data_IF_053162671249
#
_entry.id   IF_053162671249
#
_cell.length_a   1.000
_cell.length_b   1.000
_cell.length_c   1.000
_cell.angle_alpha   90.00
_cell.angle_beta   90.00
_cell.angle_gamma   90.00
#
_symmetry.space_group_name_H-M   'P 1'
#
loop_
_entity.id
_entity.type
_entity.pdbx_description
1 polymer ?
#
# COMPACT_ATOMS: atom_id res chain seq x y z
N UNK A 1 8.70 0.65 -16.80
CA UNK A 1 8.02 -0.68 -16.36
C UNK A 1 6.59 -0.74 -15.74
N UNK A 2 6.38 -1.93 -15.63
CA UNK A 2 4.50 -2.07 -14.69
C UNK A 2 4.87 -2.02 -13.55
N UNK A 3 4.03 -0.84 -12.98
CA UNK A 3 3.94 -0.66 -11.18
C UNK A 3 2.76 -0.96 -10.81
N UNK A 4 3.13 -1.99 -9.27
CA UNK A 4 1.67 -1.72 -8.87
C UNK A 4 1.72 -1.38 -7.33
N UNK A 5 0.53 -1.06 -7.08
CA UNK A 5 0.11 -0.69 -5.64
C UNK A 5 0.62 -1.88 -4.82
N UNK A 6 1.56 -1.83 -3.79
CA UNK A 6 1.66 -3.35 -2.67
C UNK A 6 1.77 -2.74 -1.53
N UNK A 7 0.84 -3.08 -0.86
CA UNK A 7 0.17 -3.33 0.49
C UNK A 7 0.65 -4.63 1.66
N UNK A 8 1.24 -4.42 2.08
CA UNK A 8 1.75 -5.23 3.44
C UNK A 8 1.36 -5.16 5.01
N UNK A 9 0.01 -6.14 4.85
CA UNK A 9 -0.31 -6.11 6.48
C UNK A 9 0.57 -6.46 7.35
N UNK A 10 0.68 -6.38 8.46
CA UNK A 10 1.14 -7.14 10.00
C UNK A 10 0.16 -7.97 10.79
N UNK A 11 -1.83 -7.54 10.93
CA UNK A 11 -2.36 -7.94 11.35
C UNK A 11 -3.20 -8.69 10.44
N UNK A 12 -4.44 -9.82 11.00
CA UNK A 12 -5.70 -10.03 10.20
C UNK A 12 -6.30 -9.01 9.80
N UNK A 13 -6.84 -7.71 10.88
CA UNK A 13 -7.20 -7.43 10.74
C UNK A 13 -7.11 -6.16 9.59
N UNK A 14 -5.54 -5.78 9.57
CA UNK A 14 -5.27 -4.88 8.30
C UNK A 14 -5.41 -5.48 7.73
N UNK A 15 -5.09 -6.86 6.82
CA UNK A 15 -5.48 -7.59 6.29
C UNK A 15 -6.51 -7.69 5.34
N UNK A 16 -7.74 -7.71 5.97
CA UNK A 16 -9.36 -7.59 5.93
C UNK A 16 -9.45 -5.93 5.48
N UNK A 17 -8.73 -5.13 6.40
CA UNK A 17 -9.20 -3.58 5.93
C UNK A 17 -8.48 -3.48 4.64
N UNK A 18 -7.35 -3.24 4.43
CA UNK A 18 -6.26 -3.11 3.37
C UNK A 18 -7.22 -3.91 1.78
N UNK A 19 -7.36 -5.39 2.22
CA UNK A 19 -8.44 -5.84 0.99
C UNK A 19 -9.39 -5.16 0.85
N UNK A 20 -10.46 -4.85 1.47
CA UNK A 20 -11.71 -4.06 1.25
C UNK A 20 -11.40 -2.75 1.32
N UNK A 21 -10.31 -1.76 1.17
CA UNK A 21 -9.91 -0.62 0.24
C UNK A 21 -9.09 -0.74 -1.24
N UNK A 22 -8.49 -2.10 -1.08
CA UNK A 22 -7.92 -1.97 -2.20
C UNK A 22 -8.89 -1.90 -3.73
N UNK A 23 -9.70 -2.32 -3.78
CA UNK A 23 -10.88 -2.14 -4.40
C UNK A 23 -11.14 -0.47 -5.30
N UNK A 24 -11.18 0.49 -4.35
CA UNK A 24 -10.77 1.83 -4.59
C UNK A 24 -9.59 2.32 -4.59
N UNK A 25 -8.53 1.84 -5.02
CA UNK A 25 -7.44 2.12 -5.54
C UNK A 25 -7.44 1.63 -7.32
N UNK A 26 -7.63 0.28 -6.76
CA UNK A 26 -7.47 -0.86 -8.43
C UNK A 26 -8.34 0.53 -9.40
N UNK A 27 -9.57 0.50 -9.09
CA UNK A 27 -10.56 1.06 -9.86
C UNK A 27 -10.38 2.61 -10.25
N UNK A 28 -9.84 3.63 -9.43
CA UNK A 28 -9.73 4.56 -9.27
C UNK A 28 -8.42 4.90 -10.19
N UNK A 29 -7.52 4.25 -10.72
CA UNK A 29 -6.31 4.21 -11.16
C UNK A 29 -6.31 3.22 -12.48
N UNK A 30 -7.24 2.33 -12.51
CA UNK A 30 -6.98 1.28 -13.21
C UNK A 30 -6.11 0.60 -13.41
N UNK A 31 -5.80 0.20 -12.28
CA UNK A 31 -4.03 -0.69 -12.20
C UNK A 31 -4.73 -1.71 -10.86
N UNK A 32 -3.81 -2.81 -11.07
CA UNK A 32 -4.00 -3.52 -10.38
C UNK A 32 -3.33 -3.45 -9.07
N UNK A 33 -3.44 -3.72 -7.78
CA UNK A 33 -3.35 -3.57 -6.46
C UNK A 33 -2.85 -4.91 -5.40
N UNK A 34 -2.04 -5.39 -4.82
CA UNK A 34 -1.34 -6.66 -4.63
C UNK A 34 -1.52 -6.51 -3.11
N UNK A 35 -1.98 -7.21 -2.71
CA UNK A 35 -1.71 -7.43 -0.93
C UNK A 35 -0.92 -9.04 -0.12
N UNK A 36 -0.16 -8.10 -0.11
CA UNK A 36 1.19 -9.08 0.01
C UNK A 36 1.07 -9.54 1.66
N UNK A 37 0.92 -11.16 1.57
CA UNK A 37 1.02 -11.79 2.98
C UNK A 37 1.77 -12.84 2.66
N UNK A 38 2.72 -12.39 4.16
CA UNK A 38 3.71 -14.16 4.43
C UNK A 38 2.75 -14.95 4.55
N UNK A 39 3.64 -16.20 4.35
CA UNK A 39 2.53 -17.50 4.84
C UNK A 39 2.04 -17.97 6.57
N UNK A 40 2.72 -17.23 7.33
CA UNK A 40 2.38 -17.64 8.78
C UNK A 40 1.14 -16.53 8.89
N UNK A 41 1.24 -15.37 8.69
CA UNK A 41 0.04 -14.48 8.64
C UNK A 41 -1.24 -15.38 7.91
N UNK A 42 -0.97 -16.09 7.01
CA UNK A 42 -1.95 -16.38 6.07
C UNK A 42 -2.44 -17.53 6.97
N UNK A 43 -1.86 -18.19 7.70
CA UNK A 43 -1.97 -19.66 8.41
C UNK A 43 -2.78 -19.15 9.73
N UNK A 44 -2.14 -18.26 10.31
CA UNK A 44 -3.19 -17.63 11.78
C UNK A 44 -4.37 -17.56 12.11
N UNK A 45 -5.34 -17.79 12.72
CA UNK A 45 -6.51 -17.55 13.16
C UNK A 45 -6.83 -16.52 14.35
N UNK A 46 -6.94 -15.19 14.11
CA UNK A 46 -7.52 -14.32 14.96
C UNK A 46 -8.82 -13.65 14.87
N UNK A 47 -9.46 -12.87 15.59
CA UNK A 47 -10.79 -12.23 15.41
C UNK A 47 -10.55 -11.25 14.79
N UNK A 48 -11.65 -11.16 13.71
CA UNK A 48 -11.66 -9.90 12.90
C UNK A 48 -12.69 -9.05 12.66
N UNK A 49 -13.04 -7.60 12.69
CA UNK A 49 -13.98 -7.02 12.72
C UNK A 49 -14.35 -6.77 11.15
N UNK A 50 -15.17 -7.64 10.37
CA UNK A 50 -15.76 -7.19 9.16
C UNK A 50 -16.33 -5.52 8.97
N UNK A 51 -15.49 -5.41 7.76
CA UNK A 51 -16.12 -3.61 7.24
C UNK A 51 -17.55 -3.88 6.91
N UNK A 52 -18.24 -2.92 7.11
CA UNK A 52 -19.64 -2.81 6.45
C UNK A 52 -20.04 -3.00 4.84
N UNK A 53 -20.79 -3.84 4.48
CA UNK A 53 -21.20 -4.49 3.41
C UNK A 53 -21.45 -2.73 2.39
N UNK A 54 -21.04 -2.71 1.36
CA UNK A 54 -20.95 -1.95 0.49
C UNK A 54 -22.01 -1.54 -0.31
N UNK A 55 -23.29 -0.65 -0.49
CA UNK A 55 -24.04 -0.54 -0.89
C UNK A 55 -24.48 -0.83 -2.57
N UNK A 56 -24.44 -1.88 -3.52
CA UNK A 56 -24.65 -2.43 -4.31
C UNK A 56 -25.30 -1.46 -5.34
N UNK A 57 -24.35 -0.51 -5.93
CA UNK A 57 -25.40 0.85 -6.60
C UNK A 57 -24.98 0.71 -8.21
N UNK A 58 -26.12 0.52 -8.77
CA UNK A 58 -26.31 0.16 -10.32
C UNK A 58 -26.32 1.57 -10.89
N UNK A 59 -26.29 2.57 -10.08
CA UNK A 59 -26.39 3.83 -10.92
C UNK A 59 -24.95 4.64 -11.20
N UNK A 60 -23.62 4.28 -10.54
CA UNK A 60 -22.76 4.23 -10.35
C UNK A 60 -21.53 3.30 -11.03
N UNK A 61 -21.70 2.68 -12.52
CA UNK A 61 -20.56 2.04 -13.24
C UNK A 61 -20.14 3.42 -13.70
N UNK A 62 -18.54 3.27 -13.70
CA UNK A 62 -17.72 3.86 -14.03
C UNK A 62 -17.85 3.81 -15.73
N UNK A 63 -17.55 5.06 -16.41
CA UNK A 63 -17.75 5.09 -17.83
C UNK A 63 -17.18 4.16 -18.40
N UNK A 64 -15.87 3.65 -18.18
CA UNK A 64 -15.02 2.37 -19.00
C UNK A 64 -15.78 1.17 -18.58
N UNK A 65 -16.71 1.06 -17.80
CA UNK A 65 -16.97 -0.44 -17.10
C UNK A 65 -17.89 -0.63 -18.11
N UNK A 66 -17.87 -2.60 -18.19
CA UNK A 66 -18.43 -2.47 -19.03
C UNK A 66 -20.01 -3.81 -19.29
N UNK A 67 -20.60 -3.26 -17.67
CA UNK A 67 -21.96 -3.01 -17.28
C UNK A 67 -22.60 -2.14 -17.36
N UNK A 68 -21.82 -0.87 -18.08
CA UNK A 68 -22.80 0.18 -18.37
C UNK A 68 -23.60 0.03 -19.82
N UNK A 69 -24.61 -0.20 -19.53
CA UNK A 69 -25.63 -0.14 -21.01
C UNK A 69 -26.13 1.11 -20.88
N UNK A 70 -25.98 1.69 -21.94
CA UNK A 70 -26.50 3.00 -22.93
C UNK A 70 -25.42 3.52 -22.37
N UNK A 71 -24.71 4.98 -23.04
CA UNK A 71 -24.44 5.96 -22.66
C UNK A 71 -22.73 6.06 -22.65
N UNK A 72 -22.04 4.25 -22.97
CA UNK A 72 -20.68 4.48 -22.89
C UNK A 72 -20.45 5.09 -24.41
N UNK A 73 -19.15 5.78 -23.70
CA UNK A 73 -18.58 6.41 -24.93
C UNK A 73 -17.58 5.18 -25.62
N UNK A 74 -16.85 4.72 -25.15
CA UNK A 74 -15.53 3.99 -25.55
C UNK A 74 -15.10 2.40 -24.67
N UNK A 75 -15.42 1.48 -25.31
CA UNK A 75 -14.26 0.67 -24.75
C UNK A 75 -12.97 0.82 -24.96
N UNK A 76 -12.40 1.25 -24.09
CA UNK A 76 -11.02 1.45 -23.52
C UNK A 76 -10.30 -0.04 -23.42
N UNK A 77 -10.05 -0.66 -24.30
CA UNK A 77 -9.42 -2.23 -24.42
C UNK A 77 -8.12 -1.36 -24.63
N UNK A 78 -7.09 -1.41 -23.56
CA UNK A 78 -5.57 -0.87 -23.93
C UNK A 78 -4.56 -2.28 -24.08
N UNK A 79 -4.50 -2.14 -26.00
CA UNK A 79 -4.03 -3.44 -26.67
C UNK A 79 -2.17 -2.98 -26.46
N UNK A 80 -1.40 -3.71 -26.41
CA UNK A 80 -0.48 -3.79 -26.20
C UNK A 80 0.66 -2.98 -27.80
N UNK A 81 -0.16 -3.29 -28.51
CA UNK A 81 -0.02 -3.00 -29.97
C UNK A 81 -0.26 -1.46 -30.50
N UNK A 82 0.25 -0.61 -29.66
CA UNK A 82 0.38 1.17 -29.95
C UNK A 82 1.18 1.30 -30.91
N UNK A 83 1.07 2.22 -31.92
CA UNK A 83 2.03 3.08 -32.63
C UNK A 83 2.93 3.26 -31.59
N UNK A 84 4.40 3.18 -31.46
CA UNK A 84 5.23 3.96 -30.89
C UNK A 84 5.05 5.40 -30.43
N UNK A 85 5.12 6.40 -30.69
CA UNK A 85 4.35 7.80 -30.32
C UNK A 85 3.53 7.71 -29.25
N UNK A 86 2.24 6.94 -29.79
CA UNK A 86 0.90 6.89 -28.50
C UNK A 86 1.14 5.85 -27.17
N UNK A 87 2.57 4.78 -27.60
CA UNK A 87 2.40 4.12 -26.48
C UNK A 87 3.30 5.23 -25.25
N UNK A 88 4.46 5.62 -26.07
CA UNK A 88 5.21 6.44 -25.06
C UNK A 88 4.20 7.82 -24.37
N UNK A 89 3.44 8.14 -25.00
CA UNK A 89 2.37 9.11 -24.16
C UNK A 89 1.86 8.53 -23.05
N UNK A 90 1.09 7.37 -23.55
CA UNK A 90 0.55 6.37 -22.45
C UNK A 90 1.14 6.18 -21.03
N UNK A 91 2.49 6.04 -21.91
CA UNK A 91 3.72 5.80 -20.37
C UNK A 91 4.04 6.58 -19.48
N UNK A 92 4.02 7.77 -20.13
CA UNK A 92 4.41 9.00 -19.80
C UNK A 92 3.39 9.41 -18.70
N UNK A 93 2.06 9.81 -19.35
CA UNK A 93 0.90 9.41 -18.62
C UNK A 93 0.86 8.57 -17.25
N UNK A 94 1.13 7.39 -17.47
CA UNK A 94 0.86 6.52 -16.05
C UNK A 94 1.98 6.79 -15.05
N UNK A 95 3.13 7.26 -15.67
CA UNK A 95 4.49 7.56 -15.06
C UNK A 95 3.75 8.99 -13.87
N UNK A 96 3.02 9.77 -14.50
CA UNK A 96 2.62 10.56 -13.42
C UNK A 96 1.32 10.34 -12.83
N UNK A 97 1.24 9.25 -12.72
CA UNK A 97 -0.18 8.84 -11.84
C UNK A 97 0.53 8.35 -10.82
N UNK A 98 1.90 7.25 -11.11
CA UNK A 98 2.59 6.63 -9.85
C UNK A 98 3.29 7.30 -9.25
N UNK A 99 3.94 8.67 -9.91
CA UNK A 99 4.29 9.79 -9.26
C UNK A 99 3.49 10.51 -8.18
N UNK A 100 2.09 10.36 -8.51
CA UNK A 100 0.48 10.96 -7.50
C UNK A 100 0.97 10.06 -6.26
N UNK A 101 1.00 8.53 -6.48
CA UNK A 101 0.77 7.81 -5.23
C UNK A 101 2.06 8.01 -4.63
N UNK A 102 2.90 8.21 -4.92
CA UNK A 102 4.40 9.22 -3.79
C UNK A 102 4.07 9.76 -2.81
N UNK A 103 2.85 10.77 -3.18
CA UNK A 103 2.38 11.86 -2.35
C UNK A 103 1.31 11.64 -1.71
N UNK A 104 0.08 10.81 -2.41
CA UNK A 104 -1.12 10.91 -1.81
C UNK A 104 -1.51 9.27 -1.01
N UNK A 105 -0.66 8.15 -1.54
CA UNK A 105 -1.01 7.17 -1.08
C UNK A 105 -0.07 6.11 -0.39
N UNK A 106 0.84 6.94 0.22
CA UNK A 106 1.58 6.43 1.06
C UNK A 106 1.37 6.13 2.80
N UNK A 107 1.14 4.89 3.09
CA UNK A 107 1.19 4.18 4.60
C UNK A 107 2.16 3.65 5.01
N UNK A 108 2.58 4.11 6.21
CA UNK A 108 3.64 3.97 7.21
C UNK A 108 2.75 3.72 8.68
N UNK A 109 3.83 3.12 9.51
CA UNK A 109 3.57 3.25 11.05
C UNK A 109 5.08 3.79 11.41
N UNK A 110 4.88 4.85 11.95
CA UNK A 110 6.17 5.49 12.90
C UNK A 110 5.74 5.14 14.25
N UNK A 111 7.12 4.00 14.64
CA UNK A 111 6.62 3.75 16.52
C UNK A 111 7.89 4.10 16.57
N UNK A 112 7.99 4.49 18.14
CA UNK A 112 8.91 5.12 18.99
C UNK A 112 10.26 6.06 17.99
N UNK A 113 9.74 6.83 17.30
CA UNK A 113 10.96 7.05 16.49
C UNK A 113 11.70 8.28 16.95
N UNK A 114 11.14 9.08 17.96
CA UNK A 114 11.40 10.63 18.19
C UNK A 114 12.61 10.86 19.11
N UNK A 115 12.84 9.35 19.82
CA UNK A 115 14.20 9.74 20.64
C UNK A 115 15.08 7.97 20.14
N UNK A 116 14.28 7.65 19.01
CA UNK A 116 15.58 6.57 18.99
C UNK A 116 16.91 6.37 17.96
N UNK A 117 17.67 5.66 19.21
CA UNK A 117 19.26 5.64 18.59
C UNK A 117 19.16 4.45 17.33
N UNK A 118 18.66 3.41 17.59
CA UNK A 118 18.42 1.94 16.89
C UNK A 118 16.88 2.73 16.16
N UNK A 119 16.87 2.41 14.77
CA UNK A 119 15.92 1.88 13.97
C UNK A 119 15.83 0.60 13.14
N UNK A 120 14.67 0.22 13.12
CA UNK A 120 14.22 -1.02 12.64
C UNK A 120 12.93 -0.91 11.49
N UNK A 121 13.79 -1.07 10.48
CA UNK A 121 12.89 -1.21 9.03
C UNK A 121 12.44 -2.25 8.95
N UNK A 122 10.88 -2.84 8.85
CA UNK A 122 10.69 -4.17 9.00
C UNK A 122 8.80 -3.85 8.57
N UNK A 123 8.71 -4.65 7.82
CA UNK A 123 7.20 -5.02 7.36
C UNK A 123 6.67 -6.35 7.51
N UNK A 124 5.27 -7.18 7.28
CA UNK A 124 4.12 -7.93 7.40
C UNK A 124 4.86 -8.23 9.25
N UNK A 125 4.21 -9.66 9.10
CA UNK A 125 4.84 -10.38 10.50
C UNK A 125 6.07 -9.81 11.14
N UNK A 126 6.95 -9.71 10.06
CA UNK A 126 8.58 -9.44 10.96
C UNK A 126 8.28 -8.27 11.78
N UNK A 127 7.75 -6.98 10.86
CA UNK A 127 7.36 -5.93 11.83
C UNK A 127 6.54 -6.48 13.25
N UNK A 128 5.64 -6.74 13.12
CA UNK A 128 4.71 -7.58 14.32
C UNK A 128 5.85 -8.32 15.24
N UNK A 129 6.85 -9.03 15.18
CA UNK A 129 8.03 -9.46 15.95
C UNK A 129 8.71 -8.04 16.10
N UNK A 130 9.13 -7.85 15.72
CA UNK A 130 10.11 -6.52 15.76
C UNK A 130 9.68 -5.75 16.80
N UNK A 131 8.28 -5.59 17.03
CA UNK A 131 7.03 -4.40 17.94
C UNK A 131 7.51 -5.31 18.97
N UNK A 132 7.43 -5.94 19.33
CA UNK A 132 7.56 -6.64 20.73
C UNK A 132 8.68 -6.70 21.18
N UNK A 133 9.98 -7.10 20.62
CA UNK A 133 11.20 -7.02 20.86
C UNK A 133 11.75 -5.78 20.94
N UNK A 134 11.07 -4.66 20.50
CA UNK A 134 11.90 -3.55 20.41
C UNK A 134 11.11 -3.06 21.98
N UNK A 135 9.80 -3.45 22.45
CA UNK A 135 9.68 -3.23 23.70
C UNK A 135 10.14 -3.22 24.80
N UNK A 136 10.56 -4.59 24.55
CA UNK A 136 11.34 -5.22 25.79
C UNK A 136 12.92 -4.72 26.03
N UNK A 137 12.93 -4.18 24.88
CA UNK A 137 14.29 -3.52 24.40
C UNK A 137 14.69 -2.40 25.24
N UNK A 138 13.63 -1.30 25.10
CA UNK A 138 13.39 -0.14 25.97
C UNK A 138 12.56 -0.49 27.08
N UNK A 139 12.33 -1.30 28.03
CA UNK A 139 12.24 -1.83 28.95
C UNK A 139 13.89 -2.15 29.65
N UNK A 140 14.89 -2.53 28.61
CA UNK A 140 16.14 -2.23 29.27
C UNK A 140 16.77 -1.26 28.97
N UNK A 141 16.32 -0.50 28.44
CA UNK A 141 16.96 1.16 28.63
C UNK A 141 17.51 1.35 27.10
N UNK A 142 17.20 0.29 25.74
CA UNK A 142 18.03 0.88 24.61
C UNK A 142 16.74 1.88 24.15
N UNK A 143 16.99 2.63 23.43
CA UNK A 143 16.62 3.88 22.43
C UNK A 143 16.04 2.69 20.87
N UNK A 144 15.08 2.18 20.82
CA UNK A 144 15.14 1.47 19.52
C UNK A 144 13.78 1.98 19.09
N UNK A 145 13.61 2.56 17.73
CA UNK A 145 12.60 2.70 17.08
C UNK A 145 12.03 1.61 15.93
N UNK A 146 11.04 1.96 15.13
CA UNK A 146 11.04 0.97 13.83
C UNK A 146 9.72 2.22 13.15
N UNK A 147 10.35 1.70 11.76
CA UNK A 147 9.64 2.42 10.52
C UNK A 147 9.06 0.79 9.79
N UNK A 148 7.65 0.89 10.21
CA UNK A 148 6.69 0.14 9.41
C UNK A 148 6.52 0.16 7.54
N UNK A 149 6.75 0.55 6.53
CA UNK A 149 6.12 0.47 5.28
C UNK A 149 4.86 -0.61 5.32
N UNK A 150 4.13 0.21 5.88
CA UNK A 150 2.74 -0.86 5.20
C UNK A 150 2.63 -0.68 3.61
N UNK A 151 2.57 0.67 3.18
CA UNK A 151 2.46 0.13 1.40
C UNK A 151 4.22 0.04 1.18
N UNK A 152 4.76 -0.73 0.31
CA UNK A 152 5.93 -1.51 0.04
C UNK A 152 6.36 -0.67 -1.66
N UNK A 153 5.25 0.00 -2.07
CA UNK A 153 5.03 0.52 -3.48
C UNK A 153 3.93 1.18 -3.58
N UNK A 154 3.73 2.32 -3.16
CA UNK A 154 4.94 3.77 -2.98
C UNK A 154 5.85 3.14 -2.08
N UNK A 155 6.78 3.33 -2.25
CA UNK A 155 8.05 3.20 -0.58
C UNK A 155 7.84 4.52 0.48
N UNK A 156 7.79 4.47 1.90
CA UNK A 156 7.65 5.98 2.50
C UNK A 156 9.13 6.39 2.65
N UNK A 157 9.79 6.62 1.81
CA UNK A 157 11.04 7.66 1.58
C UNK A 157 11.31 8.37 2.68
N UNK A 158 9.62 9.26 2.61
CA UNK A 158 10.03 10.35 3.44
C UNK A 158 10.67 9.72 4.64
N UNK A 159 9.84 9.14 5.84
CA UNK A 159 10.39 8.33 6.78
C UNK A 159 11.81 8.32 7.15
N UNK A 160 12.21 7.68 6.47
CA UNK A 160 13.64 7.57 6.41
C UNK A 160 14.53 9.05 6.19
N UNK A 161 14.21 9.61 5.02
CA UNK A 161 14.31 11.11 4.86
C UNK A 161 14.95 12.18 5.75
N UNK A 162 14.00 11.84 6.59
CA UNK A 162 13.19 12.83 7.75
C UNK A 162 14.07 12.04 9.43
N UNK A 163 14.95 10.52 9.42
CA UNK A 163 15.73 10.51 9.84
C UNK A 163 16.94 11.17 10.63
N UNK A 164 17.67 11.54 11.89
CA UNK A 164 18.43 12.21 11.91
C UNK A 164 19.75 11.12 12.38
N UNK A 165 20.22 11.01 11.02
CA UNK A 165 21.16 9.87 10.73
C UNK A 165 22.83 10.34 11.76
N UNK A 166 22.70 11.58 12.43
CA UNK A 166 23.90 11.90 13.56
C UNK A 166 23.47 10.89 14.49
N UNK A 167 22.25 10.70 15.16
CA UNK A 167 22.11 10.37 16.46
C UNK A 167 21.88 8.69 15.76
N UNK A 168 20.89 8.46 14.75
CA UNK A 168 20.16 6.48 14.47
C UNK A 168 21.72 6.08 14.21
N UNK A 169 21.64 4.79 14.67
CA UNK A 169 23.03 4.10 13.80
C UNK A 169 22.00 3.32 12.92
#
# INVERSE_FOLDING_TARGET
GFRTMVFAPATLQEAVDLTYNAWEYAERDRNPVLILMDGCLGAIMEEVELPPMKELSTENTEDWSLAKVGGRTDNHMITPILPEPALEMLNKFKGFTYKGWEFSDVKVEEYLLEDAEYVVVAYGIAARVAKEAINNLREEGYKVGMIRPITLYPFPKASLDNLDYSKVK
#
